data_IF_288242519268
#
_entry.id   IF_288242519268
#
_cell.length_a   1.000
_cell.length_b   1.000
_cell.length_c   1.000
_cell.angle_alpha   90.00
_cell.angle_beta   90.00
_cell.angle_gamma   90.00
#
_symmetry.space_group_name_H-M   'P 1'
#
loop_
_entity.id
_entity.type
_entity.pdbx_description
1 polymer ?
#
# COMPACT_ATOMS: atom_id res chain seq x y z
N UNK A 1 -0.17 -39.60 20.52
CA UNK A 1 1.06 -39.29 20.54
C UNK A 1 1.76 -38.76 19.24
N UNK A 2 2.07 -37.33 18.99
CA UNK A 2 2.79 -36.87 19.61
C UNK A 2 2.73 -34.74 19.55
N UNK A 3 2.71 -34.60 21.35
CA UNK A 3 2.62 -33.34 21.46
C UNK A 3 3.89 -32.36 21.40
N UNK A 4 3.88 -31.52 20.59
CA UNK A 4 4.92 -29.94 20.83
C UNK A 4 4.45 -28.98 20.12
N UNK A 5 3.90 -28.10 20.77
CA UNK A 5 3.80 -26.94 21.66
C UNK A 5 4.96 -25.49 20.67
N UNK A 6 3.54 -24.55 20.75
CA UNK A 6 3.67 -23.13 20.72
C UNK A 6 4.63 -22.45 20.02
N UNK A 7 4.09 -21.23 19.60
CA UNK A 7 4.56 -19.63 19.47
C UNK A 7 5.28 -19.53 17.88
N UNK A 8 4.49 -18.91 17.23
CA UNK A 8 4.86 -17.99 16.51
C UNK A 8 3.39 -17.77 15.57
N UNK A 9 2.54 -16.94 16.30
CA UNK A 9 1.46 -16.27 15.66
C UNK A 9 1.81 -14.69 15.51
N UNK A 10 2.24 -14.11 14.66
CA UNK A 10 2.22 -13.30 13.84
C UNK A 10 0.88 -12.90 13.69
N UNK A 11 0.58 -12.11 14.91
CA UNK A 11 -0.52 -11.34 15.37
C UNK A 11 -0.70 -10.28 14.86
N UNK A 12 -1.62 -9.76 13.51
CA UNK A 12 -2.00 -8.90 12.54
C UNK A 12 -2.83 -8.18 14.18
N UNK A 13 -2.90 -7.09 14.93
CA UNK A 13 -3.66 -6.80 16.14
C UNK A 13 -4.04 -5.98 15.49
N UNK A 14 -5.12 -6.21 15.17
CA UNK A 14 -6.84 -4.86 14.96
C UNK A 14 -7.05 -5.00 16.34
N UNK A 15 -7.04 -3.77 17.01
CA UNK A 15 -7.79 -2.66 17.62
C UNK A 15 -8.07 -1.87 17.13
N UNK A 16 -8.39 -0.98 17.49
CA UNK A 16 -9.32 0.36 17.08
C UNK A 16 -9.97 1.31 15.53
N UNK A 17 -11.05 0.02 16.22
CA UNK A 17 -12.30 0.94 14.64
C UNK A 17 -12.38 1.79 15.23
N UNK A 18 -12.65 3.02 16.35
CA UNK A 18 -12.67 4.69 15.83
C UNK A 18 -11.95 5.61 15.55
N UNK A 19 -10.39 5.09 16.01
CA UNK A 19 -9.11 5.78 15.08
C UNK A 19 -8.94 6.16 14.01
N UNK A 20 -9.79 5.09 13.49
CA UNK A 20 -9.81 4.98 11.79
C UNK A 20 -10.40 5.88 11.46
N UNK A 21 -11.56 6.62 11.43
CA UNK A 21 -12.61 7.09 11.20
C UNK A 21 -11.98 8.78 11.07
N UNK A 22 -11.27 9.09 12.26
CA UNK A 22 -10.70 10.79 12.34
C UNK A 22 -9.29 10.63 11.71
N UNK A 23 -8.31 9.91 11.47
CA UNK A 23 -7.14 9.65 10.62
C UNK A 23 -7.28 10.06 9.31
N UNK A 24 -7.98 8.83 8.48
CA UNK A 24 -8.77 8.67 6.73
C UNK A 24 -9.05 10.29 6.80
N UNK A 25 -9.65 10.95 7.41
CA UNK A 25 -10.46 12.45 7.82
C UNK A 25 -9.41 13.36 7.17
N UNK A 26 -8.63 13.19 8.61
CA UNK A 26 -7.23 14.12 8.97
C UNK A 26 -6.73 14.11 7.34
N UNK A 27 -5.71 13.27 6.76
CA UNK A 27 -5.15 12.74 5.56
C UNK A 27 -5.70 13.10 4.72
N UNK A 28 -7.22 13.04 4.59
CA UNK A 28 -7.48 13.17 3.18
C UNK A 28 -8.02 14.88 3.35
N UNK A 29 -7.82 15.37 4.26
CA UNK A 29 -8.34 16.39 4.29
C UNK A 29 -6.84 17.26 4.06
N UNK A 30 -5.86 17.00 4.08
CA UNK A 30 -4.72 17.79 4.13
C UNK A 30 -4.28 17.53 2.41
N UNK A 31 -4.53 16.05 2.42
CA UNK A 31 -3.74 15.66 1.00
C UNK A 31 -4.85 16.44 0.16
N UNK A 32 -6.27 16.74 0.41
CA UNK A 32 -7.17 17.68 -0.69
C UNK A 32 -6.86 19.42 -0.71
N UNK A 33 -6.00 19.71 0.22
CA UNK A 33 -5.71 20.98 0.74
C UNK A 33 -4.47 20.89 -0.28
N UNK A 34 -3.65 20.20 -0.57
CA UNK A 34 -2.49 19.89 -1.29
C UNK A 34 -2.86 20.07 -2.60
N UNK A 35 -3.98 19.06 -3.03
CA UNK A 35 -4.23 18.87 -4.35
C UNK A 35 -4.65 19.77 -4.80
N UNK A 36 -5.79 20.90 -4.21
CA UNK A 36 -6.66 21.83 -4.53
C UNK A 36 -5.76 22.89 -5.13
N UNK A 37 -4.59 22.64 -5.63
CA UNK A 37 -3.41 23.84 -6.52
C UNK A 37 -3.86 22.96 -7.72
N UNK A 38 -4.38 22.69 -7.73
CA UNK A 38 -5.31 22.06 -9.84
C UNK A 38 -6.71 21.91 -9.72
N UNK A 39 -6.93 22.98 -10.09
CA UNK A 39 -8.66 22.40 -10.76
C UNK A 39 -8.88 21.36 -11.22
N UNK A 40 -10.35 21.01 -10.67
CA UNK A 40 -11.31 20.48 -11.37
C UNK A 40 -12.38 19.87 -10.40
N UNK A 41 -13.44 20.18 -10.55
CA UNK A 41 -14.78 20.15 -10.20
C UNK A 41 -15.09 18.69 -9.74
N UNK A 42 -15.63 17.64 -8.81
CA UNK A 42 -16.61 17.01 -8.21
C UNK A 42 -16.33 16.54 -6.80
N UNK A 43 -17.08 17.06 -5.43
CA UNK A 43 -17.26 16.32 -4.43
C UNK A 43 -18.57 16.74 -3.78
N UNK A 44 -19.35 15.58 -4.29
CA UNK A 44 -20.46 15.38 -3.86
C UNK A 44 -20.89 14.14 -3.29
N UNK A 45 -20.66 13.75 -1.87
CA UNK A 45 -21.64 12.86 -1.24
C UNK A 45 -20.70 12.27 -0.40
N UNK A 46 -21.11 12.63 1.14
CA UNK A 46 -21.36 11.74 2.05
C UNK A 46 -21.55 12.71 3.25
N UNK A 47 -22.82 12.67 3.45
CA UNK A 47 -24.21 13.27 4.22
C UNK A 47 -25.13 12.01 4.30
N UNK A 48 -25.04 11.01 5.24
CA UNK A 48 -25.79 10.19 5.79
C UNK A 48 -25.34 9.45 6.43
N UNK A 49 -25.12 9.05 7.83
CA UNK A 49 -25.22 8.12 8.75
C UNK A 49 -25.15 8.82 10.45
N UNK A 50 -26.32 9.53 10.89
CA UNK A 50 -26.75 9.44 12.17
C UNK A 50 -27.20 8.18 13.03
N UNK A 51 -25.89 7.95 13.92
CA UNK A 51 -26.64 6.56 14.59
C UNK A 51 -26.69 7.47 15.84
N UNK A 52 -27.89 6.92 16.57
CA UNK A 52 -28.10 7.46 17.83
C UNK A 52 -28.03 6.64 18.99
N UNK A 53 -27.21 7.39 19.94
CA UNK A 53 -27.39 6.56 21.43
C UNK A 53 -28.33 7.29 22.61
N UNK A 54 -28.77 6.75 22.93
CA UNK A 54 -29.54 6.79 24.19
C UNK A 54 -29.27 7.18 25.38
N UNK A 55 -28.94 8.44 25.85
CA UNK A 55 -28.30 8.73 27.34
C UNK A 55 -29.32 8.30 28.01
N UNK A 56 -29.81 7.51 29.40
CA UNK A 56 -30.13 7.15 30.20
C UNK A 56 -30.11 7.94 31.10
N UNK A 57 -30.49 8.70 31.82
CA UNK A 57 -29.64 9.81 33.31
C UNK A 57 -29.64 8.68 34.70
N UNK A 58 -28.46 8.80 34.97
CA UNK A 58 -27.96 8.53 36.66
C UNK A 58 -28.37 9.72 37.68
N UNK A 59 -28.88 9.21 38.33
CA UNK A 59 -28.98 10.03 39.39
C UNK A 59 -28.27 10.16 40.75
N UNK A 60 -27.66 11.88 40.49
CA UNK A 60 -26.65 11.98 41.69
C UNK A 60 -26.45 11.68 42.89
N UNK A 61 -26.01 11.27 43.65
CA UNK A 61 -26.27 11.24 45.21
C UNK A 61 -25.08 11.84 45.68
N UNK A 62 -25.60 13.54 46.72
CA UNK A 62 -24.61 14.24 47.25
C UNK A 62 -23.88 14.09 48.43
N UNK A 63 -23.73 12.98 48.91
CA UNK A 63 -23.10 12.41 49.84
C UNK A 63 -21.56 12.12 50.02
N UNK A 64 -21.08 11.78 48.62
CA UNK A 64 -19.89 11.10 48.82
C UNK A 64 -18.79 11.99 47.95
N UNK A 65 -18.85 13.31 48.68
CA UNK A 65 -18.05 14.31 48.54
C UNK A 65 -17.77 14.82 50.13
N UNK A 66 -16.82 14.34 50.94
CA UNK A 66 -16.25 14.77 51.74
C UNK A 66 -14.84 14.17 52.38
N UNK A 67 -14.12 12.67 51.71
CA UNK A 67 -13.10 12.28 52.39
C UNK A 67 -11.94 11.76 51.45
N UNK A 68 -11.55 12.56 50.42
CA UNK A 68 -9.85 13.07 49.95
C UNK A 68 -9.68 13.93 49.66
N UNK A 69 -9.49 14.72 50.15
CA UNK A 69 -8.28 15.91 50.29
C UNK A 69 -7.23 16.16 51.20
N UNK A 70 -6.81 14.64 51.18
CA UNK A 70 -5.18 14.97 52.41
C UNK A 70 -4.39 13.66 51.03
N UNK A 71 -3.37 14.05 50.55
CA UNK A 71 -2.66 13.13 49.66
C UNK A 71 -2.80 13.04 47.82
N UNK A 72 -2.76 14.68 47.39
CA UNK A 72 -2.70 14.60 46.09
C UNK A 72 -1.00 14.75 45.90
N UNK A 73 -0.65 14.23 46.15
CA UNK A 73 1.25 14.13 45.49
C UNK A 73 0.86 14.21 43.97
N UNK A 74 1.51 15.30 43.62
CA UNK A 74 0.80 15.37 41.84
C UNK A 74 1.71 14.37 41.29
N UNK A 75 0.41 12.90 41.14
CA UNK A 75 1.36 11.50 40.20
C UNK A 75 1.41 12.67 38.84
N UNK A 76 2.42 12.59 38.17
CA UNK A 76 3.20 12.61 37.52
C UNK A 76 2.16 11.90 36.50
N UNK A 77 1.46 11.79 35.59
CA UNK A 77 0.98 11.40 34.15
C UNK A 77 2.00 11.32 33.61
N UNK A 78 2.06 9.63 33.23
CA UNK A 78 2.96 9.62 32.27
C UNK A 78 3.31 10.27 31.15
N UNK A 79 4.26 11.19 30.70
CA UNK A 79 4.17 11.82 29.50
C UNK A 79 3.37 10.90 28.66
N UNK A 80 2.10 11.46 27.82
CA UNK A 80 1.64 10.54 27.08
C UNK A 80 2.19 10.42 25.77
N UNK A 81 3.16 8.95 25.87
CA UNK A 81 4.15 9.08 24.83
C UNK A 81 3.73 9.40 23.49
N UNK A 82 4.17 10.22 22.47
CA UNK A 82 3.48 11.15 21.61
C UNK A 82 3.77 9.75 20.48
N UNK A 83 3.00 9.15 19.75
CA UNK A 83 2.45 8.34 19.05
C UNK A 83 2.85 9.33 17.55
N UNK A 84 3.73 8.84 16.92
CA UNK A 84 4.04 9.11 15.58
C UNK A 84 3.22 8.07 14.55
N UNK A 85 2.99 8.44 13.47
CA UNK A 85 2.56 8.10 11.78
C UNK A 85 3.92 8.01 10.80
N UNK A 86 4.67 6.96 10.27
CA UNK A 86 4.93 7.25 9.22
C UNK A 86 3.89 6.93 7.95
N UNK A 87 3.96 7.55 7.17
CA UNK A 87 4.09 7.47 5.45
C UNK A 87 5.59 7.68 4.79
N UNK A 88 4.88 6.48 3.84
CA UNK A 88 5.82 6.10 2.46
C UNK A 88 5.16 6.64 1.23
N UNK A 89 5.36 7.76 0.49
CA UNK A 89 4.89 8.20 -0.37
C UNK A 89 5.73 7.93 -1.53
N UNK A 90 5.60 6.74 -2.91
CA UNK A 90 5.82 6.30 -3.77
C UNK A 90 5.79 6.81 -4.89
N UNK A 91 5.92 8.44 -5.41
CA UNK A 91 5.45 8.85 -6.40
C UNK A 91 6.43 8.52 -7.43
N UNK A 92 5.68 9.03 -8.87
CA UNK A 92 6.71 9.05 -10.65
C UNK A 92 7.92 9.82 -10.38
N UNK A 93 8.04 10.58 -9.80
CA UNK A 93 9.01 11.64 -9.57
C UNK A 93 9.75 11.38 -8.71
N UNK A 94 9.32 10.81 -7.22
CA UNK A 94 10.38 11.37 -6.08
C UNK A 94 9.55 10.00 -5.36
N UNK A 95 10.81 9.72 -4.43
CA UNK A 95 9.98 8.74 -3.00
C UNK A 95 10.06 10.06 -1.91
N UNK A 96 9.55 9.80 -1.14
CA UNK A 96 8.75 10.82 0.34
C UNK A 96 9.05 9.70 1.38
N UNK A 97 9.34 10.11 2.71
CA UNK A 97 9.05 9.77 3.69
C UNK A 97 8.53 10.89 4.55
N UNK A 98 7.42 10.78 5.24
CA UNK A 98 6.56 11.64 5.91
C UNK A 98 6.73 11.53 7.63
N UNK A 99 6.86 12.13 8.59
CA UNK A 99 5.76 11.36 9.91
C UNK A 99 5.25 12.20 10.25
N UNK A 100 4.26 12.17 10.56
CA UNK A 100 3.05 12.84 11.05
C UNK A 100 3.11 12.80 12.66
N UNK A 101 2.14 13.71 13.61
CA UNK A 101 2.15 13.54 15.12
C UNK A 101 0.08 12.97 14.88
N UNK A 102 0.49 11.38 15.61
CA UNK A 102 -0.82 10.72 15.60
C UNK A 102 -1.86 11.81 16.52
N UNK A 103 -1.74 12.67 17.44
CA UNK A 103 -2.69 13.57 18.44
C UNK A 103 -2.76 14.52 17.06
N UNK A 104 -1.95 15.60 16.38
CA UNK A 104 -2.28 16.95 15.49
C UNK A 104 -2.38 16.68 14.52
N UNK A 105 -2.35 15.54 14.19
CA UNK A 105 -2.08 15.41 12.25
C UNK A 105 -0.82 16.04 11.88
N UNK A 106 0.05 16.94 12.33
CA UNK A 106 1.23 17.70 11.69
C UNK A 106 1.83 16.91 11.43
N UNK A 107 2.89 17.32 10.46
CA UNK A 107 4.42 16.92 9.92
C UNK A 107 5.78 17.59 10.79
N UNK A 108 5.69 16.33 11.71
CA UNK A 108 6.82 16.20 12.37
C UNK A 108 8.80 16.16 11.72
N UNK A 109 8.86 15.21 10.64
CA UNK A 109 10.06 15.26 9.88
C UNK A 109 9.21 14.89 8.62
N UNK A 110 10.34 14.99 7.57
CA UNK A 110 9.75 14.49 5.89
C UNK A 110 11.40 14.60 5.48
N UNK A 111 11.76 13.47 4.73
CA UNK A 111 12.25 13.51 3.16
C UNK A 111 11.89 13.26 1.84
N UNK A 112 12.72 13.77 1.20
CA UNK A 112 11.94 13.55 -0.51
C UNK A 112 13.00 13.37 -1.49
N UNK A 113 13.38 12.07 -1.74
CA UNK A 113 14.73 12.19 -3.25
C UNK A 113 14.16 11.99 -4.55
N UNK A 114 14.26 12.17 -4.83
CA UNK A 114 13.86 12.21 -6.66
C UNK A 114 14.45 10.88 -7.48
N UNK A 115 13.90 10.85 -8.56
CA UNK A 115 13.89 8.97 -9.23
C UNK A 115 13.58 9.35 -10.22
N UNK A 116 14.74 9.12 -11.47
CA UNK A 116 14.67 9.01 -12.85
C UNK A 116 14.08 7.94 -13.15
N UNK A 117 13.51 8.67 -14.38
CA UNK A 117 12.39 7.81 -15.66
C UNK A 117 13.39 7.47 -16.54
N UNK A 118 13.14 6.35 -17.17
CA UNK A 118 13.92 5.90 -18.56
C UNK A 118 13.01 5.81 -19.69
N UNK A 119 13.60 6.19 -20.78
CA UNK A 119 12.49 6.25 -21.92
C UNK A 119 13.36 5.71 -23.55
N UNK A 120 13.69 3.96 -23.35
CA UNK A 120 13.83 3.34 -24.41
C UNK A 120 13.65 3.58 -25.31
N UNK A 121 12.40 3.54 -25.75
CA UNK A 121 11.63 3.69 -27.02
C UNK A 121 10.71 4.85 -26.88
N UNK A 122 10.09 5.23 -28.03
CA UNK A 122 8.72 6.22 -27.88
C UNK A 122 7.75 5.39 -27.54
N UNK A 123 7.03 6.35 -26.60
CA UNK A 123 5.95 5.68 -25.76
C UNK A 123 6.47 4.48 -24.39
N UNK A 124 7.11 4.28 -24.50
CA UNK A 124 7.87 3.07 -23.53
C UNK A 124 9.06 4.19 -22.17
N UNK A 125 8.23 3.65 -20.89
CA UNK A 125 8.45 4.26 -19.74
C UNK A 125 8.59 3.33 -18.91
N UNK A 126 10.01 3.62 -17.53
CA UNK A 126 10.64 2.59 -17.32
C UNK A 126 11.52 3.28 -16.01
N UNK A 127 11.46 2.53 -15.06
CA UNK A 127 12.27 3.05 -13.41
C UNK A 127 12.88 2.28 -13.07
N UNK A 128 14.35 1.75 -12.80
CA UNK A 128 15.00 1.21 -11.77
C UNK A 128 14.56 0.67 -10.37
N UNK A 129 13.75 -0.48 -10.54
CA UNK A 129 13.06 -1.21 -9.15
C UNK A 129 13.80 -0.99 -7.82
N UNK A 130 15.40 -0.98 -8.50
CA UNK A 130 16.14 -0.86 -7.36
C UNK A 130 16.18 0.51 -6.59
N UNK A 131 15.77 1.43 -7.55
CA UNK A 131 16.16 3.02 -6.89
C UNK A 131 14.47 3.58 -6.40
N UNK A 132 13.83 3.12 -6.94
CA UNK A 132 12.38 2.90 -6.27
C UNK A 132 12.72 2.62 -4.64
N UNK A 133 13.28 1.09 -4.53
CA UNK A 133 13.41 1.14 -2.87
C UNK A 133 14.65 1.87 -2.31
N UNK A 134 15.86 1.73 -3.12
CA UNK A 134 16.55 2.55 -2.45
C UNK A 134 16.35 4.27 -2.23
N UNK A 135 16.10 4.95 -3.07
CA UNK A 135 15.27 6.19 -2.54
C UNK A 135 14.38 6.44 -1.37
N UNK A 136 13.07 5.26 -1.20
CA UNK A 136 12.38 5.09 -0.48
C UNK A 136 13.29 4.85 1.42
N UNK A 137 14.33 3.70 1.55
CA UNK A 137 14.79 3.51 2.48
C UNK A 137 15.98 4.95 2.64
N UNK A 138 16.34 5.66 1.92
CA UNK A 138 17.14 7.06 2.45
C UNK A 138 16.12 7.85 2.76
N UNK A 139 15.11 8.20 2.03
CA UNK A 139 14.17 9.35 2.66
C UNK A 139 13.85 8.53 4.24
N UNK A 140 13.25 7.38 4.81
CA UNK A 140 13.45 6.54 5.74
C UNK A 140 14.51 7.06 6.68
N UNK A 141 15.90 6.83 6.52
CA UNK A 141 17.31 7.17 7.04
C UNK A 141 17.36 8.74 7.59
N UNK A 142 17.23 9.63 6.60
CA UNK A 142 17.04 10.93 6.62
C UNK A 142 16.56 11.17 7.77
N UNK A 143 14.63 11.11 7.36
CA UNK A 143 13.74 11.74 8.74
C UNK A 143 14.10 10.52 10.07
N UNK A 144 14.33 9.65 10.07
CA UNK A 144 14.70 8.28 11.35
C UNK A 144 16.30 9.82 12.14
N UNK A 145 17.11 9.93 11.19
CA UNK A 145 18.15 11.21 11.56
C UNK A 145 17.59 12.22 12.46
N UNK A 146 16.59 13.38 11.21
CA UNK A 146 15.94 14.25 11.25
C UNK A 146 15.05 14.14 13.40
N UNK A 147 14.21 12.93 13.21
CA UNK A 147 14.02 12.53 14.65
C UNK A 147 14.59 12.54 15.89
N UNK A 148 15.61 11.93 15.77
CA UNK A 148 16.67 11.98 16.92
C UNK A 148 17.46 13.26 17.05
N UNK A 149 17.46 14.39 15.88
CA UNK A 149 17.64 15.57 16.25
C UNK A 149 16.86 17.00 16.80
N UNK A 150 15.51 16.42 16.83
CA UNK A 150 14.37 16.75 17.89
C UNK A 150 13.73 15.79 18.84
N UNK A 151 15.12 15.12 19.07
CA UNK A 151 15.17 14.70 20.52
C UNK A 151 13.49 13.63 21.10
N UNK A 152 13.61 13.15 19.56
CA UNK A 152 12.11 11.84 19.41
C UNK A 152 12.92 10.53 18.55
N UNK A 153 12.33 9.49 19.38
CA UNK A 153 13.03 8.05 19.06
C UNK A 153 12.11 7.97 17.63
N UNK A 154 12.78 7.12 16.65
CA UNK A 154 12.30 6.62 15.19
C UNK A 154 11.11 5.30 15.81
N UNK A 155 11.52 5.00 17.06
CA UNK A 155 10.56 3.55 17.67
C UNK A 155 9.22 4.76 18.17
N UNK A 156 9.10 5.83 17.99
CA UNK A 156 7.82 6.21 18.65
C UNK A 156 7.21 6.65 17.14
N UNK A 157 7.36 5.84 16.15
CA UNK A 157 6.28 5.68 14.80
C UNK A 157 5.64 4.35 15.35
N UNK A 158 4.70 4.47 15.28
CA UNK A 158 3.59 3.17 15.80
C UNK A 158 3.15 2.42 14.28
N UNK A 159 3.17 3.20 13.37
CA UNK A 159 3.08 2.43 12.30
C UNK A 159 3.16 2.89 10.75
N UNK A 160 3.87 2.36 9.90
CA UNK A 160 4.46 3.19 9.08
C UNK A 160 3.16 2.80 7.61
N UNK A 161 2.35 3.47 6.57
CA UNK A 161 1.66 3.53 5.96
C UNK A 161 2.21 3.61 4.85
N UNK A 162 1.96 2.53 3.44
CA UNK A 162 2.14 3.39 1.99
C UNK A 162 1.23 3.67 1.28
N UNK A 163 1.83 4.56 0.34
CA UNK A 163 0.85 4.91 -1.15
C UNK A 163 1.94 4.98 -1.99
N UNK A 164 1.45 4.89 -3.04
CA UNK A 164 2.55 5.26 -4.70
C UNK A 164 2.05 4.99 -5.90
N UNK A 165 2.27 5.43 -6.75
CA UNK A 165 1.87 5.14 -8.12
C UNK A 165 1.85 3.96 -8.35
N UNK A 166 0.17 4.04 -8.99
CA UNK A 166 -0.35 3.14 -9.09
C UNK A 166 -0.44 2.43 -10.35
N UNK A 167 -0.52 0.81 -10.65
CA UNK A 167 -0.35 0.07 -12.25
C UNK A 167 1.29 0.01 -12.29
N UNK A 168 1.77 0.65 -12.02
CA UNK A 168 3.51 0.44 -12.30
C UNK A 168 3.77 -1.10 -11.94
N UNK A 169 4.56 -1.79 -12.74
CA UNK A 169 4.44 -2.99 -12.40
C UNK A 169 5.87 -3.88 -12.22
N UNK A 170 6.43 -4.10 -11.25
CA UNK A 170 7.57 -4.43 -10.73
C UNK A 170 7.96 -6.37 -10.95
N UNK A 171 8.58 -6.96 -11.53
CA UNK A 171 9.35 -8.45 -11.47
C UNK A 171 10.21 -8.75 -10.55
N UNK A 172 10.26 -9.93 -9.50
CA UNK A 172 11.49 -9.97 -9.10
C UNK A 172 11.85 -11.49 -8.57
N UNK A 173 12.90 -11.98 -8.00
CA UNK A 173 13.41 -13.26 -7.90
C UNK A 173 13.01 -13.21 -6.21
N UNK A 174 11.78 -13.79 -5.85
CA UNK A 174 11.48 -14.28 -4.06
C UNK A 174 12.71 -14.95 -3.62
N UNK A 175 14.33 -15.47 -4.28
CA UNK A 175 14.91 -16.21 -3.64
C UNK A 175 16.36 -15.52 -3.51
N UNK A 176 16.40 -14.43 -4.36
CA UNK A 176 17.10 -13.84 -4.73
C UNK A 176 17.16 -12.18 -4.28
N UNK A 177 15.71 -11.96 -3.79
CA UNK A 177 15.05 -10.73 -3.62
C UNK A 177 15.26 -9.29 -4.50
N UNK A 178 15.84 -9.80 -5.56
CA UNK A 178 16.66 -8.61 -6.84
C UNK A 178 15.38 -8.69 -7.65
N UNK A 179 15.41 -7.05 -8.43
CA UNK A 179 14.64 -7.29 -9.45
C UNK A 179 15.24 -8.08 -10.94
N UNK A 180 14.09 -8.67 -11.67
CA UNK A 180 14.53 -9.67 -13.43
C UNK A 180 14.39 -8.72 -14.00
N UNK A 181 13.98 -7.10 -13.80
CA UNK A 181 14.14 -6.19 -15.21
C UNK A 181 13.54 -4.92 -14.45
N UNK A 182 13.72 -3.70 -14.79
CA UNK A 182 13.34 -2.02 -14.83
C UNK A 182 11.79 -2.65 -14.47
N UNK A 183 11.43 -1.81 -13.80
CA UNK A 183 9.59 -1.51 -13.32
C UNK A 183 9.22 -1.09 -14.62
N UNK A 184 8.17 -1.39 -15.00
CA UNK A 184 7.34 -0.91 -16.24
C UNK A 184 6.36 0.34 -15.78
N UNK A 185 6.18 1.60 -16.00
CA UNK A 185 5.22 2.82 -15.16
C UNK A 185 4.09 2.72 -16.24
N UNK A 186 3.02 2.95 -15.20
CA UNK A 186 1.74 3.30 -15.43
C UNK A 186 1.33 3.70 -17.03
N UNK A 187 2.17 4.98 -17.55
CA UNK A 187 1.88 5.30 -18.48
C UNK A 187 2.88 5.05 -19.81
N UNK A 188 3.55 4.28 -19.74
CA UNK A 188 3.83 3.35 -20.87
C UNK A 188 2.87 2.62 -21.70
N UNK A 189 2.90 2.80 -22.46
CA UNK A 189 2.09 2.38 -23.94
C UNK A 189 2.70 1.21 -24.52
N UNK A 190 4.43 0.41 -24.34
CA UNK A 190 4.45 -0.86 -24.89
C UNK A 190 3.91 -1.73 -25.11
N UNK A 191 2.61 -2.14 -24.33
CA UNK A 191 1.57 -3.34 -24.43
C UNK A 191 0.51 -3.06 -24.95
N UNK A 192 0.15 -1.65 -25.93
CA UNK A 192 -0.74 -1.22 -26.81
C UNK A 192 -1.12 -2.45 -27.67
N UNK A 193 -0.49 -2.97 -28.51
CA UNK A 193 -1.03 -3.93 -29.61
C UNK A 193 -0.84 -5.41 -28.47
N UNK A 194 0.22 -5.53 -27.65
CA UNK A 194 -0.91 -6.89 -26.86
C UNK A 194 -1.97 -6.87 -26.16
N UNK A 195 -2.93 -5.17 -26.28
CA UNK A 195 -4.41 -5.15 -25.51
C UNK A 195 -4.94 -5.77 -26.71
N UNK A 196 -4.70 -5.12 -27.79
CA UNK A 196 -5.81 -5.46 -29.06
C UNK A 196 -5.90 -7.33 -28.81
N UNK A 197 -4.73 -7.61 -28.97
CA UNK A 197 -4.61 -9.39 -29.47
C UNK A 197 -5.87 -9.64 -27.89
N UNK A 198 -5.57 -9.13 -27.17
CA UNK A 198 -6.13 -9.76 -25.88
C UNK A 198 -7.93 -9.54 -25.97
N UNK A 199 -8.44 -7.97 -26.13
CA UNK A 199 -9.84 -7.89 -27.08
C UNK A 199 -10.27 -8.92 -28.01
N UNK A 200 -9.01 -9.29 -29.04
CA UNK A 200 -9.80 -10.42 -29.70
C UNK A 200 -9.88 -11.64 -29.37
N UNK A 201 -8.99 -12.29 -28.24
CA UNK A 201 -9.66 -13.11 -27.66
C UNK A 201 -10.22 -13.31 -26.40
N UNK A 202 -10.82 -12.00 -26.00
CA UNK A 202 -12.15 -12.40 -25.32
C UNK A 202 -13.11 -12.66 -25.89
N UNK A 203 -14.21 -13.30 -24.82
CA UNK A 203 -15.98 -13.84 -25.59
C UNK A 203 -16.57 -12.89 -26.16
N UNK A 204 -16.25 -11.74 -25.62
CA UNK A 204 -16.74 -10.42 -26.32
C UNK A 204 -16.70 -9.85 -27.58
N UNK A 205 -15.05 -10.18 -27.81
CA UNK A 205 -13.92 -9.08 -28.66
C UNK A 205 -14.71 -7.57 -28.17
N UNK A 206 -14.73 -6.95 -26.85
CA UNK A 206 -14.82 -5.86 -26.20
C UNK A 206 -13.85 -5.74 -25.54
N UNK A 207 -13.08 -4.48 -25.36
CA UNK A 207 -12.22 -3.73 -24.84
C UNK A 207 -13.26 -3.87 -23.10
N UNK A 208 -14.29 -3.81 -22.78
CA UNK A 208 -15.33 -4.00 -21.83
C UNK A 208 -15.38 -5.34 -21.48
N UNK A 209 -14.89 -6.17 -22.06
CA UNK A 209 -15.43 -7.65 -21.79
C UNK A 209 -15.29 -7.86 -19.90
N UNK A 210 -14.44 -7.37 -19.80
CA UNK A 210 -14.40 -8.08 -18.38
C UNK A 210 -14.87 -6.26 -17.12
N UNK A 211 -15.48 -5.18 -17.56
CA UNK A 211 -15.72 -3.83 -16.70
C UNK A 211 -16.49 -4.25 -15.50
N UNK A 212 -17.24 -5.57 -15.54
CA UNK A 212 -18.23 -5.50 -14.54
C UNK A 212 -17.67 -6.64 -13.37
N UNK A 213 -16.90 -6.88 -14.04
CA UNK A 213 -15.98 -7.82 -12.72
C UNK A 213 -14.57 -6.73 -12.36
N UNK A 214 -14.68 -6.10 -12.85
CA UNK A 214 -12.90 -5.23 -12.57
C UNK A 214 -12.85 -3.55 -12.44
N UNK A 215 -14.09 -3.12 -13.20
CA UNK A 215 -14.55 -1.84 -12.93
C UNK A 215 -13.91 -1.55 -14.30
N UNK A 216 -13.18 -2.00 -15.56
CA UNK A 216 -11.73 -1.27 -15.96
C UNK A 216 -11.95 -1.99 -17.75
N UNK A 217 -11.64 -1.08 -18.41
CA UNK A 217 -11.73 -1.29 -19.40
C UNK A 217 -10.10 -2.28 -20.12
N UNK A 218 -9.78 -3.35 -20.90
CA UNK A 218 -9.04 -3.47 -21.00
C UNK A 218 -8.17 -2.50 -22.04
N UNK A 219 -6.86 -1.71 -21.29
CA UNK A 219 -6.00 -1.06 -21.81
C UNK A 219 -4.40 -0.85 -21.18
N UNK A 220 -3.64 -0.79 -22.04
CA UNK A 220 -1.75 -0.57 -21.97
C UNK A 220 -1.54 -0.39 -20.09
N UNK A 221 -2.24 0.82 -19.59
CA UNK A 221 -2.00 1.04 -18.11
C UNK A 221 -2.32 0.55 -17.41
N UNK A 222 -3.23 -0.62 -17.36
CA UNK A 222 -3.04 -1.80 -15.98
C UNK A 222 -2.21 -2.71 -15.55
N UNK A 223 -2.15 -3.24 -14.63
CA UNK A 223 -1.14 -3.91 -14.72
C UNK A 223 -0.44 -5.39 -15.34
N UNK A 224 -1.55 -6.00 -15.65
CA UNK A 224 -1.67 -7.54 -16.23
C UNK A 224 -1.18 -7.18 -17.13
N UNK A 225 -1.41 -6.56 -18.14
CA UNK A 225 -0.62 -6.24 -19.46
C UNK A 225 0.71 -6.21 -19.36
N UNK A 226 1.57 -5.47 -18.77
CA UNK A 226 2.67 -5.55 -18.62
C UNK A 226 3.62 -6.31 -17.92
N UNK A 227 2.76 -7.19 -16.51
CA UNK A 227 2.91 -8.45 -16.14
C UNK A 227 2.80 -9.46 -17.47
N UNK A 228 2.15 -9.58 -18.10
CA UNK A 228 1.79 -10.60 -19.31
C UNK A 228 3.05 -9.98 -19.93
N UNK A 229 3.80 -9.11 -20.49
CA UNK A 229 4.91 -8.21 -21.45
C UNK A 229 6.19 -8.77 -20.77
N UNK A 230 6.13 -8.64 -19.48
CA UNK A 230 7.64 -8.74 -18.82
C UNK A 230 7.60 -10.21 -18.96
N UNK A 231 6.81 -11.36 -18.97
CA UNK A 231 6.74 -12.65 -19.08
C UNK A 231 7.37 -13.10 -20.45
N UNK A 232 6.63 -12.39 -21.45
CA UNK A 232 6.57 -13.08 -23.22
C UNK A 232 8.40 -12.48 -23.64
N UNK A 233 8.90 -11.58 -22.76
CA UNK A 233 9.80 -10.63 -23.73
C UNK A 233 11.14 -10.02 -22.56
N UNK A 234 11.07 -10.76 -21.54
CA UNK A 234 12.18 -10.62 -20.29
C UNK A 234 12.63 -12.11 -20.35
N UNK A 235 13.66 -12.63 -20.67
CA UNK A 235 13.83 -14.20 -20.53
C UNK A 235 14.32 -14.27 -19.47
N UNK A 236 14.91 -13.28 -18.43
CA UNK A 236 15.35 -14.11 -17.14
C UNK A 236 13.75 -13.40 -16.16
N UNK A 237 12.57 -12.94 -16.61
CA UNK A 237 11.29 -13.22 -16.00
C UNK A 237 10.60 -14.37 -16.30
N UNK A 238 10.91 -14.95 -17.84
CA UNK A 238 10.52 -16.45 -18.29
C UNK A 238 11.32 -17.18 -17.34
N UNK A 239 12.51 -17.76 -17.12
CA UNK A 239 13.27 -18.32 -16.35
C UNK A 239 12.43 -18.30 -15.10
N UNK A 240 12.59 -17.33 -14.20
CA UNK A 240 12.33 -17.35 -13.07
C UNK A 240 10.86 -17.37 -12.45
N UNK A 241 10.17 -17.77 -13.95
CA UNK A 241 8.41 -18.00 -14.39
C UNK A 241 8.61 -19.79 -14.01
N UNK A 242 9.33 -20.34 -14.57
CA UNK A 242 9.48 -21.97 -14.96
C UNK A 242 10.42 -22.37 -13.82
N UNK A 243 10.73 -21.68 -13.19
CA UNK A 243 11.64 -21.99 -11.74
C UNK A 243 10.79 -22.17 -10.30
N UNK A 244 9.76 -21.43 -10.51
CA UNK A 244 8.86 -21.15 -9.73
C UNK A 244 9.34 -20.35 -8.78
N UNK A 245 10.20 -19.45 -9.19
CA UNK A 245 10.38 -17.99 -8.41
C UNK A 245 10.33 -16.95 -8.40
N UNK A 246 9.58 -16.35 -9.47
CA UNK A 246 8.78 -14.86 -9.75
C UNK A 246 7.98 -14.91 -8.91
N UNK A 247 8.36 -13.68 -8.52
CA UNK A 247 7.29 -12.79 -7.76
C UNK A 247 7.03 -11.57 -8.75
N UNK A 248 5.47 -11.13 -8.89
CA UNK A 248 5.30 -9.67 -9.20
C UNK A 248 4.03 -8.91 -8.60
N UNK A 249 4.15 -7.57 -8.78
CA UNK A 249 3.10 -6.80 -8.16
C UNK A 249 3.58 -5.22 -8.55
N UNK A 250 2.57 -4.73 -8.14
CA UNK A 250 2.32 -2.75 -7.99
C UNK A 250 3.68 -2.55 -7.14
N UNK A 251 4.09 -1.28 -6.66
CA UNK A 251 4.84 -0.86 -6.22
C UNK A 251 4.72 -1.00 -4.58
N UNK A 252 3.77 -0.55 -4.49
CA UNK A 252 3.17 -1.27 -3.12
C UNK A 252 4.21 -2.40 -2.29
N UNK A 253 3.80 -3.47 -2.99
CA UNK A 253 3.87 -5.32 -3.30
C UNK A 253 5.19 -5.19 -2.70
N UNK A 254 6.14 -4.33 -3.79
CA UNK A 254 7.62 -4.48 -3.66
C UNK A 254 8.43 -3.48 -2.70
N UNK A 255 7.21 -2.52 -2.14
CA UNK A 255 8.30 -1.85 -1.09
C UNK A 255 7.85 -2.38 0.03
N UNK A 256 6.99 -3.44 0.43
CA UNK A 256 6.33 -3.76 1.50
C UNK A 256 7.36 -5.15 1.54
N UNK A 257 7.39 -6.01 0.23
CA UNK A 257 8.21 -7.05 0.42
C UNK A 257 10.26 -6.45 1.28
N UNK A 258 10.55 -5.67 0.30
CA UNK A 258 11.85 -5.35 0.63
C UNK A 258 11.60 -5.06 2.27
N UNK A 259 10.93 -4.02 2.52
CA UNK A 259 10.78 -3.55 3.86
C UNK A 259 10.60 -4.32 5.33
N UNK A 260 10.01 -5.63 4.75
CA UNK A 260 9.60 -6.92 5.74
C UNK A 260 10.67 -7.79 5.31
N UNK A 261 11.49 -8.13 4.93
CA UNK A 261 12.68 -9.04 4.81
C UNK A 261 13.16 -9.70 3.45
N UNK A 262 12.60 -9.27 2.50
CA UNK A 262 12.94 -9.38 0.78
C UNK A 262 13.40 -11.13 0.44
N UNK A 263 14.38 -11.35 0.35
CA UNK A 263 14.60 -12.80 0.06
C UNK A 263 14.64 -13.52 1.82
N UNK A 264 14.84 -13.19 2.74
CA UNK A 264 15.03 -13.28 3.49
C UNK A 264 13.59 -13.38 4.71
N UNK A 265 12.48 -13.19 3.91
CA UNK A 265 11.22 -13.87 4.26
C UNK A 265 10.42 -12.40 4.41
N UNK A 266 10.58 -11.67 3.41
CA UNK A 266 9.34 -10.81 3.10
C UNK A 266 8.34 -11.00 2.34
N UNK A 267 7.12 -10.13 2.88
CA UNK A 267 6.05 -10.62 2.70
C UNK A 267 5.53 -10.08 1.51
N UNK A 268 4.82 -10.90 0.35
CA UNK A 268 4.37 -10.65 -0.93
C UNK A 268 2.86 -10.21 -0.85
N UNK A 269 2.65 -8.94 -0.61
CA UNK A 269 0.86 -8.56 0.00
C UNK A 269 0.53 -7.34 -0.88
N UNK A 270 -0.58 -7.11 -1.41
CA UNK A 270 -0.82 -5.97 -1.65
C UNK A 270 -2.20 -5.74 -1.20
N UNK A 271 -2.32 -4.25 -1.49
CA UNK A 271 -3.83 -3.69 -0.24
C UNK A 271 -5.27 -3.91 -1.64
N UNK A 272 -6.56 -4.12 -1.19
CA UNK A 272 -7.59 -3.77 -2.08
C UNK A 272 -7.61 -2.51 -3.20
N UNK A 273 -7.18 -1.57 -2.93
CA UNK A 273 -6.67 -0.49 -3.73
C UNK A 273 -6.05 -0.73 -5.04
N UNK A 274 -4.81 -1.19 -4.82
CA UNK A 274 -4.16 -1.50 -5.66
C UNK A 274 -4.10 -2.56 -6.75
N UNK A 275 -4.36 -3.80 -5.72
CA UNK A 275 -4.98 -4.62 -6.62
C UNK A 275 -6.47 -4.41 -7.54
N UNK A 276 -7.19 -3.87 -7.25
CA UNK A 276 -8.14 -3.01 -8.33
C UNK A 276 -7.41 -2.38 -9.59
N UNK A 277 -6.32 -2.29 -9.53
CA UNK A 277 -5.67 -1.73 -10.60
C UNK A 277 -5.00 -2.35 -11.73
N UNK A 278 -5.14 -3.90 -11.28
CA UNK A 278 -4.17 -4.84 -12.04
C UNK A 278 -4.97 -5.29 -13.22
N UNK A 279 -5.91 -5.47 -13.37
CA UNK A 279 -7.39 -5.44 -14.52
C UNK A 279 -7.30 -6.84 -14.21
N UNK A 280 -6.81 -8.04 -13.08
CA UNK A 280 -7.19 -8.95 -12.90
C UNK A 280 -7.80 -9.68 -11.42
N UNK A 281 -8.67 -7.70 -10.83
CA UNK A 281 -8.91 -8.19 -9.38
C UNK A 281 -10.25 -8.13 -10.15
N UNK A 282 -11.38 -8.85 -8.84
CA UNK A 282 -12.81 -8.63 -8.96
C UNK A 282 -13.59 -7.93 -7.97
N UNK A 283 -13.47 -6.53 -7.96
CA UNK A 283 -14.40 -5.64 -7.31
C UNK A 283 -15.48 -6.44 -6.42
N UNK A 284 -15.99 -7.14 -6.90
CA UNK A 284 -17.45 -7.22 -5.98
C UNK A 284 -17.07 -8.66 -5.40
N UNK A 285 -16.24 -9.99 -5.74
CA UNK A 285 -16.13 -10.64 -4.75
C UNK A 285 -14.42 -10.39 -3.49
N UNK A 286 -14.09 -9.22 -4.43
CA UNK A 286 -12.44 -8.81 -3.69
C UNK A 286 -11.42 -9.84 -3.90
N UNK A 287 -11.44 -10.69 -4.82
CA UNK A 287 -10.50 -12.02 -4.61
C UNK A 287 -9.57 -11.89 -6.85
N UNK A 288 -9.11 -12.33 -6.77
CA UNK A 288 -8.16 -12.54 -7.75
C UNK A 288 -9.22 -13.44 -8.83
N UNK A 289 -9.45 -12.70 -9.91
CA UNK A 289 -10.83 -13.09 -10.83
C UNK A 289 -9.44 -14.54 -11.74
N UNK A 290 -9.99 -15.54 -11.73
CA UNK A 290 -9.72 -16.78 -12.27
C UNK A 290 -9.61 -16.80 -13.74
N UNK A 291 -10.85 -16.40 -14.67
CA UNK A 291 -10.94 -16.60 -15.76
C UNK A 291 -9.88 -15.62 -16.34
N UNK A 292 -9.91 -14.49 -15.57
CA UNK A 292 -9.12 -13.67 -15.90
C UNK A 292 -7.45 -13.36 -15.77
N UNK A 293 -7.09 -14.30 -14.82
CA UNK A 293 -6.16 -14.93 -14.88
C UNK A 293 -5.49 -16.01 -15.78
N UNK A 294 -6.01 -16.83 -15.88
CA UNK A 294 -6.29 -17.98 -17.24
C UNK A 294 -6.18 -17.07 -18.71
N UNK A 295 -6.81 -16.34 -18.55
CA UNK A 295 -6.59 -15.30 -19.98
C UNK A 295 -5.72 -14.91 -19.86
N UNK A 296 -4.79 -14.05 -19.49
CA UNK A 296 -3.62 -13.06 -19.66
C UNK A 296 -2.56 -13.86 -19.39
N UNK A 297 -2.45 -15.29 -18.26
CA UNK A 297 -1.40 -15.97 -18.35
C UNK A 297 -1.29 -17.20 -18.73
N UNK A 298 -2.27 -18.09 -18.75
CA UNK A 298 -2.73 -19.01 -18.90
C UNK A 298 -2.97 -20.14 -17.77
N UNK A 299 -2.93 -19.16 -16.53
CA UNK A 299 -2.73 -19.98 -14.95
C UNK A 299 -3.93 -19.53 -14.47
N UNK A 300 -4.65 -20.74 -14.11
CA UNK A 300 -5.99 -20.47 -13.38
C UNK A 300 -5.34 -19.63 -11.84
N UNK A 301 -4.79 -20.00 -11.11
CA UNK A 301 -3.98 -19.54 -9.54
C UNK A 301 -2.33 -19.59 -10.03
N UNK A 302 -2.08 -17.53 -10.84
CA UNK A 302 -0.94 -17.32 -10.61
C UNK A 302 0.21 -17.36 -9.36
N UNK A 303 0.50 -18.15 -8.94
CA UNK A 303 1.50 -18.28 -7.41
C UNK A 303 2.24 -16.78 -7.02
N UNK A 304 2.81 -16.40 -8.42
CA UNK A 304 3.33 -15.42 -8.64
C UNK A 304 3.04 -13.87 -8.20
N UNK A 305 1.66 -14.02 -7.84
CA UNK A 305 0.82 -12.23 -7.44
C UNK A 305 0.40 -12.66 -6.14
N UNK A 306 0.38 -11.51 -5.80
CA UNK A 306 0.11 -11.10 -4.31
C UNK A 306 -1.08 -11.97 -3.11
N UNK A 307 -1.09 -13.00 -2.87
CA UNK A 307 -1.90 -14.20 -2.39
C UNK A 307 -2.47 -13.42 -1.11
N UNK A 308 -1.57 -12.44 -0.57
CA UNK A 308 -2.75 -11.42 0.57
C UNK A 308 -2.79 -9.96 0.36
N UNK A 309 -4.16 -10.04 0.62
CA UNK A 309 -4.54 -8.84 0.13
C UNK A 309 -4.99 -8.74 1.62
N UNK A 310 -5.10 -6.84 1.62
CA UNK A 310 -5.11 -6.16 3.06
C UNK A 310 -5.95 -5.44 2.50
N UNK A 311 -6.71 -4.74 3.71
CA UNK A 311 -7.57 -3.62 3.59
C UNK A 311 -7.22 -1.60 3.52
N UNK A 312 -5.76 -2.02 4.29
CA UNK A 312 -5.09 -1.13 4.12
C UNK A 312 -3.52 -1.25 4.41
N UNK A 313 -2.27 -0.77 3.65
CA UNK A 313 -1.23 -0.45 4.51
C UNK A 313 -0.67 0.28 5.77
N UNK A 314 -0.26 -1.29 6.75
CA UNK A 314 -0.07 -0.22 8.22
C UNK A 314 0.88 -1.82 8.56
N UNK A 315 2.93 -1.14 8.90
CA UNK A 315 3.33 -2.06 8.73
C UNK A 315 3.53 -1.42 9.91
N UNK A 316 3.15 -2.51 11.41
CA UNK A 316 3.70 -2.13 12.51
C UNK A 316 5.20 -2.26 12.84
N UNK A 317 5.90 -1.66 13.58
CA UNK A 317 7.33 -1.57 13.74
C UNK A 317 6.81 -2.36 15.10
N UNK A 318 7.49 -3.25 15.52
CA UNK A 318 8.08 -4.50 16.62
C UNK A 318 8.88 -3.56 17.08
#
# INVERSE_FOLDING_TARGET
>A
AWSLSTDNMYTVVAPFTCIFRELTSVICKEYCRQASKTSFSTLRCLSHLKYKFKTSPRRRDPEATNSCHKNLQRIKMPEEKQQLIGVIDQGTSSSRFIVFSAKTGEIIARHQIEIDREHPHSGWVQQSAKDIYNSTLRCINAVARDLRSLKLSPKDVAAIGITNQRETSIAWDSKTGEPLCPAIVWSDSRTSELVQTFISNTPTKDKNAFQKQTGLALHSYFSAMKIRWMIDNVPAVREALEDKRLSVGTVDSWVAYKLTGGASGGQHLTDVTNASRTLLFNINTLEWDRDICKLVFGITFPQFIPLKLIASYYLYLQ
#
